data_IF_580809284170
#
_entry.id   IF_580809284170
#
_cell.length_a   1.000
_cell.length_b   1.000
_cell.length_c   1.000
_cell.angle_alpha   90.00
_cell.angle_beta   90.00
_cell.angle_gamma   90.00
#
_symmetry.space_group_name_H-M   'P 1'
#
loop_
_entity.id
_entity.type
_entity.pdbx_description
1 polymer ?
#
# COMPACT_ATOMS: atom_id res chain seq x y z
N UNK A 1 28.23 -66.98 15.60
CA UNK A 1 27.07 -66.72 15.13
C UNK A 1 27.48 -64.96 14.06
N UNK A 2 27.34 -64.60 13.10
CA UNK A 2 27.10 -64.10 12.07
C UNK A 2 27.41 -62.40 12.46
N UNK A 3 27.86 -61.31 11.98
CA UNK A 3 28.14 -60.24 11.37
C UNK A 3 27.23 -59.47 10.82
N UNK A 4 27.13 -58.19 11.15
CA UNK A 4 26.92 -57.23 9.93
C UNK A 4 27.23 -55.76 10.71
N UNK A 5 28.16 -55.37 10.59
CA UNK A 5 27.60 -53.76 10.58
C UNK A 5 27.64 -53.29 8.88
N UNK A 6 26.78 -52.50 9.30
CA UNK A 6 26.64 -51.08 7.32
C UNK A 6 25.32 -50.58 7.08
N UNK A 7 25.42 -49.52 7.22
CA UNK A 7 23.95 -48.82 6.92
C UNK A 7 22.96 -48.24 8.05
N UNK A 8 22.74 -47.33 8.85
CA UNK A 8 22.60 -46.14 7.80
C UNK A 8 23.24 -45.06 8.84
N UNK A 9 24.33 -44.36 8.15
CA UNK A 9 24.47 -42.71 8.05
C UNK A 9 23.54 -42.59 7.11
N UNK A 10 22.81 -41.87 7.39
CA UNK A 10 21.60 -40.29 6.39
C UNK A 10 20.68 -40.24 7.31
N UNK A 11 20.64 -39.29 7.98
CA UNK A 11 19.16 -38.35 8.43
C UNK A 11 19.52 -37.66 9.61
N UNK A 12 20.84 -37.28 10.16
CA UNK A 12 20.98 -35.97 11.06
C UNK A 12 21.76 -35.16 10.70
N UNK A 13 21.18 -34.41 9.35
CA UNK A 13 21.34 -32.85 8.85
C UNK A 13 20.08 -32.62 8.40
N UNK A 14 19.07 -32.34 9.20
CA UNK A 14 18.15 -31.51 9.09
C UNK A 14 18.76 -29.73 9.29
N UNK A 15 19.08 -29.51 7.57
CA UNK A 15 19.51 -28.42 7.38
C UNK A 15 18.54 -27.04 8.18
N UNK A 16 18.62 -26.85 9.10
CA UNK A 16 18.37 -25.03 9.70
C UNK A 16 18.14 -24.51 8.46
N UNK A 17 17.20 -24.70 7.83
CA UNK A 17 16.74 -23.50 7.07
C UNK A 17 16.76 -22.26 8.13
N UNK A 18 18.20 -21.06 8.00
CA UNK A 18 17.70 -20.11 8.61
C UNK A 18 16.56 -19.25 7.93
N UNK A 19 15.75 -18.80 8.78
CA UNK A 19 14.51 -18.05 8.26
C UNK A 19 15.08 -16.91 8.28
N UNK A 20 15.98 -16.50 7.27
CA UNK A 20 16.39 -15.00 7.31
C UNK A 20 14.98 -14.18 7.21
N UNK A 21 15.04 -13.46 8.28
CA UNK A 21 14.10 -12.50 9.11
C UNK A 21 14.43 -10.92 8.04
N UNK A 22 14.03 -10.90 7.32
CA UNK A 22 14.62 -9.66 6.24
C UNK A 22 14.55 -8.77 7.80
N UNK A 23 15.60 -8.81 8.38
CA UNK A 23 16.18 -7.18 9.68
C UNK A 23 15.36 -5.88 8.70
N UNK A 24 14.70 -5.08 9.72
CA UNK A 24 14.39 -3.85 9.27
C UNK A 24 15.70 -3.16 8.71
N UNK A 25 15.30 -2.56 7.62
CA UNK A 25 17.04 -1.69 6.94
C UNK A 25 16.82 -0.27 8.37
N UNK A 26 17.97 0.18 8.55
CA UNK A 26 18.03 1.45 9.12
C UNK A 26 17.10 2.32 8.93
N UNK A 27 15.84 2.78 10.19
CA UNK A 27 15.28 3.64 9.82
C UNK A 27 16.15 5.29 9.12
N UNK A 28 15.94 5.78 8.01
CA UNK A 28 16.10 7.18 7.36
C UNK A 28 15.39 8.08 9.05
N UNK A 29 16.54 8.50 9.51
CA UNK A 29 16.60 9.30 11.08
C UNK A 29 15.41 10.54 10.32
N UNK A 30 14.40 11.08 11.17
CA UNK A 30 13.39 12.17 10.92
C UNK A 30 14.10 13.41 11.64
N UNK A 31 14.95 14.55 10.30
CA UNK A 31 15.38 15.40 11.16
C UNK A 31 14.32 16.10 12.21
N UNK A 32 15.09 16.58 13.73
CA UNK A 32 14.02 17.33 14.42
C UNK A 32 14.49 18.69 14.47
N UNK A 33 13.73 20.04 14.20
CA UNK A 33 14.10 21.44 14.09
C UNK A 33 12.99 21.51 15.35
N UNK A 34 13.61 21.68 17.01
CA UNK A 34 12.82 22.83 17.71
C UNK A 34 11.87 23.67 17.72
N UNK A 35 10.94 23.15 17.71
CA UNK A 35 9.76 24.76 17.37
C UNK A 35 8.84 24.53 18.76
N UNK A 36 8.91 25.60 19.29
CA UNK A 36 7.73 25.09 20.36
C UNK A 36 6.42 26.59 20.28
N UNK A 37 4.88 25.96 20.61
CA UNK A 37 4.02 27.07 20.25
C UNK A 37 3.61 27.21 21.50
N UNK A 38 2.98 28.34 22.20
CA UNK A 38 2.00 28.48 23.31
C UNK A 38 0.49 28.74 23.03
N UNK A 39 -0.46 27.12 23.82
CA UNK A 39 -1.71 27.74 23.82
C UNK A 39 -2.16 27.47 25.23
N UNK A 40 -3.09 28.73 25.51
CA UNK A 40 -3.65 29.09 26.70
C UNK A 40 -2.71 28.95 27.70
N UNK A 41 -1.53 29.67 27.64
CA UNK A 41 -0.18 29.59 28.53
C UNK A 41 0.11 27.91 28.91
N UNK A 42 -0.10 27.39 27.80
CA UNK A 42 0.84 25.78 27.86
C UNK A 42 1.58 25.90 26.44
N UNK A 43 2.68 25.36 27.08
CA UNK A 43 4.40 25.15 25.77
C UNK A 43 3.70 23.98 25.41
N UNK A 44 3.94 24.08 23.79
CA UNK A 44 3.79 22.57 23.51
C UNK A 44 4.76 22.50 22.39
N UNK A 45 5.53 21.37 22.45
CA UNK A 45 6.58 20.97 21.77
C UNK A 45 6.21 20.36 20.43
N UNK A 46 6.90 20.98 18.94
CA UNK A 46 6.36 19.93 17.53
C UNK A 46 7.86 20.22 16.85
N UNK A 47 8.69 19.30 17.19
CA UNK A 47 9.87 19.17 16.53
C UNK A 47 9.66 18.52 14.95
N UNK A 48 8.84 18.61 14.86
CA UNK A 48 8.00 17.84 12.76
C UNK A 48 6.90 18.91 12.49
N UNK A 49 7.42 20.38 12.82
CA UNK A 49 6.19 20.84 12.10
C UNK A 49 6.50 21.45 10.83
N UNK A 50 8.22 21.23 10.75
CA UNK A 50 8.32 21.35 9.44
C UNK A 50 7.92 20.95 8.04
N UNK A 51 7.79 19.64 8.97
CA UNK A 51 6.65 18.61 7.77
C UNK A 51 5.17 19.26 7.08
N UNK A 52 4.33 20.15 7.93
CA UNK A 52 3.79 20.69 7.60
C UNK A 52 3.42 21.68 6.22
N UNK A 53 5.38 21.93 5.54
CA UNK A 53 5.29 22.71 4.20
C UNK A 53 5.39 21.61 2.90
N UNK A 54 4.36 21.57 2.24
CA UNK A 54 4.43 19.98 1.15
C UNK A 54 5.06 20.44 0.08
N UNK A 55 5.08 21.81 -0.29
CA UNK A 55 6.21 22.45 -1.32
C UNK A 55 7.27 22.54 -1.02
N UNK A 56 7.60 22.30 0.17
CA UNK A 56 9.27 22.30 0.65
C UNK A 56 10.42 21.64 0.03
N UNK A 57 11.12 21.40 -0.98
CA UNK A 57 12.07 20.80 -1.30
C UNK A 57 12.43 19.60 -0.02
N UNK A 58 12.87 19.72 0.98
CA UNK A 58 13.10 18.83 2.56
C UNK A 58 12.05 18.06 2.38
N UNK A 59 11.15 18.14 2.61
CA UNK A 59 10.21 17.72 2.32
C UNK A 59 9.58 17.04 2.06
N UNK A 60 9.52 16.82 0.70
CA UNK A 60 9.26 16.36 -0.78
C UNK A 60 10.43 15.16 -0.82
N UNK A 61 11.82 15.71 -0.38
CA UNK A 61 12.90 14.77 -0.24
C UNK A 61 12.71 13.85 0.94
N UNK A 62 12.37 14.02 1.72
CA UNK A 62 11.71 13.21 3.01
C UNK A 62 10.50 12.48 2.93
N UNK A 63 9.77 12.84 1.99
CA UNK A 63 8.59 11.83 1.60
C UNK A 63 9.21 10.98 0.54
N UNK A 64 9.72 10.84 -0.59
CA UNK A 64 10.69 10.43 -1.26
C UNK A 64 11.21 9.19 -0.55
N UNK A 65 12.08 9.84 0.24
CA UNK A 65 12.64 8.32 1.33
C UNK A 65 12.11 7.57 1.95
N UNK A 66 10.85 8.08 2.89
CA UNK A 66 9.90 7.36 3.03
C UNK A 66 8.96 5.93 2.40
N UNK A 67 8.73 6.92 0.95
CA UNK A 67 8.02 6.44 0.09
C UNK A 67 9.02 4.70 -0.44
N UNK A 68 10.03 5.47 -1.17
CA UNK A 68 11.33 4.03 -1.33
C UNK A 68 11.06 3.16 -0.01
N UNK A 69 11.53 3.66 0.99
CA UNK A 69 12.22 2.86 2.32
C UNK A 69 10.55 1.82 2.42
N UNK A 70 9.56 2.47 2.18
CA UNK A 70 7.91 1.37 2.00
C UNK A 70 7.87 0.70 1.16
N UNK A 71 8.59 0.84 -0.30
CA UNK A 71 8.36 0.30 -1.46
C UNK A 71 9.35 -1.08 -1.25
N UNK A 72 10.65 -0.57 -0.80
CA UNK A 72 11.61 -1.73 -0.59
C UNK A 72 11.30 -2.70 0.52
N UNK A 73 10.36 -2.74 1.39
CA UNK A 73 9.71 -3.86 2.02
C UNK A 73 8.83 -3.74 1.52
N UNK A 74 7.39 -3.45 0.67
CA UNK A 74 6.56 -4.37 0.41
C UNK A 74 6.89 -4.82 -1.21
N UNK A 75 7.29 -4.39 -1.88
CA UNK A 75 7.90 -4.90 -2.91
C UNK A 75 8.63 -6.33 -2.82
N UNK A 76 8.83 -6.55 -2.00
CA UNK A 76 9.95 -7.66 -1.71
C UNK A 76 9.27 -9.25 -1.09
N UNK A 77 7.79 -8.77 -0.86
CA UNK A 77 6.92 -9.51 -0.39
C UNK A 77 6.13 -10.59 -1.38
N UNK A 78 6.37 -11.74 -1.51
CA UNK A 78 6.39 -12.89 -2.42
C UNK A 78 5.04 -12.92 -3.26
N UNK A 79 3.70 -12.70 -2.12
CA UNK A 79 2.63 -12.82 -2.45
C UNK A 79 1.91 -11.45 -3.60
N UNK A 80 2.28 -10.30 -3.12
CA UNK A 80 2.02 -9.09 -3.23
C UNK A 80 1.48 -9.08 -5.28
N UNK A 81 2.69 -9.36 -5.73
CA UNK A 81 1.88 -9.53 -7.25
C UNK A 81 0.96 -10.36 -7.42
N UNK A 82 0.75 -11.70 -7.14
CA UNK A 82 -0.43 -12.04 -7.09
C UNK A 82 -1.65 -12.08 -6.56
N UNK A 83 -1.54 -11.14 -5.24
CA UNK A 83 -2.40 -10.76 -5.03
C UNK A 83 -3.21 -9.33 -5.84
N UNK A 84 -2.43 -8.41 -6.24
CA UNK A 84 -2.46 -7.27 -7.00
C UNK A 84 -3.32 -7.83 -7.79
N UNK A 85 -2.94 -8.74 -8.59
CA UNK A 85 -3.82 -9.22 -10.10
C UNK A 85 -4.99 -9.84 -9.95
N UNK A 86 -5.01 -10.80 -8.79
CA UNK A 86 -6.26 -11.35 -8.42
C UNK A 86 -7.31 -10.09 -8.19
N UNK A 87 -6.92 -8.93 -7.42
CA UNK A 87 -8.06 -7.69 -6.90
C UNK A 87 -7.88 -7.11 -8.62
N UNK A 88 -7.19 -6.90 -9.48
CA UNK A 88 -7.31 -6.27 -10.74
C UNK A 88 -8.45 -7.15 -11.58
N UNK A 89 -8.33 -8.46 -11.43
CA UNK A 89 -9.27 -9.15 -12.29
C UNK A 89 -10.90 -9.19 -12.12
N UNK A 90 -10.69 -9.33 -10.44
CA UNK A 90 -12.39 -9.15 -10.03
C UNK A 90 -12.88 -7.84 -9.82
N UNK A 91 -12.32 -6.41 -9.54
CA UNK A 91 -12.06 -5.60 -10.00
C UNK A 91 -13.36 -5.04 -11.60
N UNK A 92 -12.23 -5.94 -12.33
CA UNK A 92 -12.35 -5.51 -13.86
C UNK A 92 -13.72 -6.23 -14.52
N UNK A 93 -13.94 -7.77 -13.62
CA UNK A 93 -15.38 -8.20 -13.75
C UNK A 93 -16.78 -7.69 -13.03
N UNK A 94 -15.97 -6.59 -12.51
CA UNK A 94 -17.56 -6.14 -12.03
C UNK A 94 -18.53 -5.37 -12.93
N UNK A 95 -19.12 -6.07 -13.14
CA UNK A 95 -20.73 -5.42 -14.06
C UNK A 95 -20.89 -4.19 -13.64
N UNK A 96 -21.27 -3.21 -15.29
CA UNK A 96 -21.33 -1.66 -14.64
C UNK A 96 -22.56 -1.49 -14.23
N UNK A 97 -22.67 0.10 -13.45
CA UNK A 97 -24.07 0.04 -12.40
C UNK A 97 -24.34 1.53 -13.01
N UNK A 98 -25.53 2.19 -12.61
CA UNK A 98 -26.36 3.03 -13.24
C UNK A 98 -26.72 3.49 -11.33
N UNK A 99 -26.58 5.13 -11.41
CA UNK A 99 -27.04 5.77 -9.98
C UNK A 99 -27.26 7.56 -10.28
N UNK A 100 -27.64 8.04 -9.02
CA UNK A 100 -27.78 9.22 -9.27
C UNK A 100 -28.82 9.43 -10.57
N UNK A 101 -30.29 9.14 -10.66
CA UNK A 101 -30.73 9.23 -11.61
C UNK A 101 -31.05 10.55 -11.78
N UNK A 102 -31.69 11.14 -13.12
CA UNK A 102 -31.80 12.68 -13.11
C UNK A 102 -32.88 13.04 -14.38
N UNK A 103 -34.06 12.61 -14.30
CA UNK A 103 -35.11 13.15 -15.55
C UNK A 103 -35.23 14.49 -15.66
N UNK A 104 -34.58 15.31 -16.81
CA UNK A 104 -35.11 16.23 -18.11
C UNK A 104 -36.22 15.78 -19.11
N UNK A 105 -36.75 16.64 -19.60
CA UNK A 105 -37.42 16.43 -20.72
C UNK A 105 -36.66 15.72 -21.89
N UNK A 106 -37.14 14.31 -22.40
CA UNK A 106 -37.09 13.48 -23.47
C UNK A 106 -35.26 12.72 -23.09
N UNK A 107 -34.51 13.04 -21.78
CA UNK A 107 -33.30 12.95 -21.31
C UNK A 107 -33.33 12.09 -19.84
N UNK A 108 -32.62 11.06 -19.73
CA UNK A 108 -32.45 10.60 -18.15
C UNK A 108 -30.95 10.68 -18.30
N UNK A 109 -30.70 11.29 -17.31
CA UNK A 109 -29.14 11.42 -16.84
C UNK A 109 -28.69 10.63 -15.85
N UNK A 110 -27.85 9.67 -15.84
CA UNK A 110 -26.93 8.79 -14.80
C UNK A 110 -25.31 8.99 -14.58
N UNK A 111 -25.24 8.93 -13.37
CA UNK A 111 -23.82 8.11 -13.37
C UNK A 111 -23.65 6.80 -13.67
N UNK A 112 -22.68 5.98 -14.74
CA UNK A 112 -22.07 4.97 -14.94
C UNK A 112 -20.79 4.71 -14.53
N UNK A 113 -21.18 4.19 -13.32
CA UNK A 113 -20.04 2.95 -13.02
C UNK A 113 -19.65 1.80 -14.20
N UNK A 114 -18.32 1.80 -14.51
CA UNK A 114 -17.94 1.11 -15.09
C UNK A 114 -16.05 0.44 -15.04
N UNK A 115 -15.86 -0.40 -14.35
CA UNK A 115 -15.04 -0.60 -13.80
C UNK A 115 -14.04 -1.41 -15.67
N UNK A 116 -13.42 -1.50 -15.57
CA UNK A 116 -11.75 -0.53 -14.20
C UNK A 116 -11.86 0.79 -14.38
N UNK A 117 -12.81 1.68 -15.08
CA UNK A 117 -12.54 2.98 -15.35
C UNK A 117 -12.63 3.54 -13.94
N UNK A 118 -11.53 4.24 -13.73
CA UNK A 118 -10.70 4.74 -12.07
C UNK A 118 -12.52 5.82 -11.55
N UNK A 119 -13.06 6.73 -12.15
CA UNK A 119 -14.21 7.30 -12.18
C UNK A 119 -15.17 7.05 -12.90
N UNK A 120 -16.96 6.87 -11.82
CA UNK A 120 -18.00 7.29 -12.48
C UNK A 120 -17.99 8.27 -14.09
N UNK A 121 -18.88 8.21 -14.87
CA UNK A 121 -19.17 8.97 -16.13
C UNK A 121 -20.33 9.32 -16.13
N UNK A 122 -20.90 10.63 -15.89
CA UNK A 122 -21.81 11.26 -16.60
C UNK A 122 -22.35 10.60 -17.87
N UNK A 123 -23.39 10.01 -18.16
CA UNK A 123 -23.74 9.22 -19.66
C UNK A 123 -25.85 10.35 -19.48
N UNK A 124 -26.06 10.15 -20.65
CA UNK A 124 -27.45 10.41 -20.91
C UNK A 124 -27.93 8.57 -21.71
N UNK A 125 -29.10 7.94 -21.15
CA UNK A 125 -30.03 7.27 -21.77
C UNK A 125 -31.32 7.94 -22.20
N UNK A 126 -31.35 7.19 -22.99
CA UNK A 126 -33.00 7.44 -23.94
C UNK A 126 -33.91 7.21 -22.52
N UNK A 127 -34.87 8.61 -21.90
CA UNK A 127 -36.31 7.42 -21.63
C UNK A 127 -36.89 7.23 -22.76
N UNK A 128 -37.31 5.63 -21.77
CA UNK A 128 -38.69 5.23 -22.63
C UNK A 128 -40.11 5.91 -22.58
#
# INVERSE_FOLDING_TARGET
>A
MRANRFLFLIGVLAALTLIKLPAAEPTAQTSKKPVSNEYAGTMVDDPYQWLEKDDDPDVKAWSNAQNQRTRQYLDKLPDRASIERQLTEWYAKTSPSYFSLISRPGILFAMKFQPPKQQPLLVTLTSA
#
